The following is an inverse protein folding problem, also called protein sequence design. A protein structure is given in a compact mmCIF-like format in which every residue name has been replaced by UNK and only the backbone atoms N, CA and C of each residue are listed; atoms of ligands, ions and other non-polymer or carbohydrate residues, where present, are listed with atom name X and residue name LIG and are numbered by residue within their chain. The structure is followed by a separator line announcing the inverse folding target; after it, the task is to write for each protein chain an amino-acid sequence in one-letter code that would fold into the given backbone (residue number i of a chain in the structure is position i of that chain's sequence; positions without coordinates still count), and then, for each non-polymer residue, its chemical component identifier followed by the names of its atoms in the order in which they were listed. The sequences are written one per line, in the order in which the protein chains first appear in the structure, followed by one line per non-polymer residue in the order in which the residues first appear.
data_IF_261596039555
#
_entry.id   IF_261596039555
#
_cell.length_a   1.000
_cell.length_b   1.000
_cell.length_c   1.000
_cell.angle_alpha   90.00
_cell.angle_beta   90.00
_cell.angle_gamma   90.00
#
_symmetry.space_group_name_H-M   'P 1'
#
loop_
_entity.id
_entity.type
_entity.pdbx_description
1 polymer ?
#
# COMPACT_ATOMS: atom_id res chain seq x y z
N UNK A 1 27.80 24.31 -7.78
CA UNK A 1 26.26 23.83 -7.53
C UNK A 1 25.23 23.97 -6.28
N UNK A 2 24.27 24.31 -6.00
CA UNK A 2 23.88 25.09 -5.03
C UNK A 2 22.67 24.01 -4.73
N UNK A 3 22.66 23.61 -3.55
CA UNK A 3 21.80 22.65 -2.94
C UNK A 3 20.38 23.24 -2.81
N UNK A 4 19.94 24.35 -3.26
CA UNK A 4 18.63 24.70 -3.34
C UNK A 4 17.81 23.81 -4.14
N UNK A 5 18.11 23.40 -4.42
CA UNK A 5 17.33 22.08 -5.42
C UNK A 5 16.74 21.70 -4.62
N UNK A 6 17.71 20.92 -3.59
CA UNK A 6 17.32 19.81 -2.78
C UNK A 6 16.03 19.84 -1.89
N UNK A 7 16.66 21.30 -0.93
CA UNK A 7 15.59 21.84 -0.20
C UNK A 7 13.94 21.07 0.19
N UNK A 8 13.75 21.06 1.41
CA UNK A 8 12.24 20.02 1.33
C UNK A 8 11.42 21.28 0.91
N UNK A 9 11.64 22.50 0.71
CA UNK A 9 10.92 23.74 0.04
C UNK A 9 10.97 23.72 -0.97
N UNK A 10 11.85 23.37 -2.54
CA UNK A 10 11.83 23.73 -3.36
C UNK A 10 11.56 22.07 -4.12
N UNK A 11 12.18 20.94 -3.75
CA UNK A 11 11.51 19.90 -4.20
C UNK A 11 10.19 19.48 -4.69
N UNK A 12 10.09 19.04 -5.66
CA UNK A 12 9.09 18.82 -6.59
C UNK A 12 8.28 17.67 -5.75
N UNK A 13 7.08 17.73 -5.00
CA UNK A 13 6.66 16.85 -3.99
C UNK A 13 5.88 15.92 -5.04
N UNK A 14 6.07 14.38 -4.87
CA UNK A 14 5.17 13.51 -5.55
C UNK A 14 4.05 13.58 -4.89
N UNK A 15 2.93 13.38 -6.13
CA UNK A 15 1.37 13.79 -6.29
C UNK A 15 0.91 12.23 -5.69
N UNK A 16 -0.49 12.44 -4.85
CA UNK A 16 -1.21 11.50 -4.85
C UNK A 16 -1.87 11.03 -5.98
N UNK A 17 -1.95 9.66 -6.27
CA UNK A 17 -2.94 8.97 -7.61
C UNK A 17 -4.15 8.53 -6.96
N UNK A 18 -5.01 8.67 -7.88
CA UNK A 18 -6.20 8.17 -7.84
C UNK A 18 -6.34 6.67 -9.03
N UNK A 19 -6.87 5.69 -8.39
CA UNK A 19 -6.71 4.71 -8.80
C UNK A 19 -8.28 4.00 -8.72
N UNK A 20 -8.77 3.26 -9.43
CA UNK A 20 -10.04 2.36 -9.47
C UNK A 20 -9.72 1.22 -8.55
N UNK A 21 -9.22 0.72 -7.29
CA UNK A 21 -8.99 -0.61 -7.47
C UNK A 21 -9.95 -1.63 -7.74
N UNK A 22 -11.60 -1.29 -7.26
CA UNK A 22 -12.73 -2.17 -7.63
C UNK A 22 -14.07 -1.20 -8.31
N UNK A 23 -14.66 -1.76 -9.64
CA UNK A 23 -15.67 -1.09 -9.97
C UNK A 23 -16.85 -1.57 -9.29
N UNK A 24 -17.00 -2.13 -7.84
CA UNK A 24 -18.07 -2.85 -7.92
C UNK A 24 -18.17 -1.14 -6.13
N UNK A 25 -17.81 -0.33 -5.96
CA UNK A 25 -17.96 1.00 -5.00
C UNK A 25 -18.03 1.71 -5.74
N UNK A 26 -19.19 2.27 -5.99
CA UNK A 26 -20.66 3.28 -7.28
C UNK A 26 -20.83 4.18 -6.57
N UNK A 27 -20.45 5.56 -7.19
CA UNK A 27 -20.78 6.88 -6.86
C UNK A 27 -22.20 6.90 -6.87
N UNK A 28 -22.61 8.27 -6.57
CA UNK A 28 -24.18 8.68 -6.86
C UNK A 28 -24.22 8.81 -8.24
N UNK A 29 -23.53 8.96 -9.20
CA UNK A 29 -23.50 9.05 -10.41
C UNK A 29 -23.45 7.74 -11.42
N UNK A 30 -23.40 6.58 -10.74
CA UNK A 30 -22.93 5.51 -10.68
C UNK A 30 -21.86 4.82 -11.34
N UNK A 31 -20.53 5.80 -11.38
CA UNK A 31 -19.35 5.24 -12.02
C UNK A 31 -18.34 4.72 -10.38
N UNK A 32 -17.68 4.22 -10.84
CA UNK A 32 -16.73 3.84 -9.96
C UNK A 32 -16.11 4.89 -8.93
N UNK A 33 -15.90 4.86 -7.62
CA UNK A 33 -14.91 5.83 -7.08
C UNK A 33 -13.63 5.18 -7.23
N UNK A 34 -12.67 6.50 -7.48
CA UNK A 34 -11.41 6.08 -6.99
C UNK A 34 -10.93 6.35 -5.97
N UNK A 35 -9.91 5.30 -5.80
CA UNK A 35 -8.87 5.10 -4.11
C UNK A 35 -8.06 6.21 -4.84
N UNK A 36 -7.85 7.03 -3.44
CA UNK A 36 -6.37 7.90 -3.48
C UNK A 36 -5.65 7.31 -3.10
N UNK A 37 -3.92 6.90 -3.49
CA UNK A 37 -2.55 6.69 -2.92
C UNK A 37 -2.03 7.62 -3.03
N UNK A 38 -1.07 7.50 -1.58
CA UNK A 38 0.57 8.24 -1.57
C UNK A 38 0.92 7.30 -1.65
N UNK A 39 2.48 7.90 -1.81
CA UNK A 39 4.10 7.23 -1.64
C UNK A 39 3.85 7.34 0.19
N UNK A 40 5.17 6.95 0.82
CA UNK A 40 5.74 6.89 2.03
C UNK A 40 7.38 7.49 1.57
N UNK A 41 7.93 8.09 3.05
CA UNK A 41 9.28 7.90 2.88
C UNK A 41 10.16 7.08 2.86
N UNK A 42 11.13 6.95 2.43
CA UNK A 42 12.18 5.51 3.18
C UNK A 42 12.10 4.89 4.47
N UNK A 43 12.19 6.25 5.39
CA UNK A 43 12.30 6.46 6.70
C UNK A 43 10.86 5.10 7.22
N UNK A 44 9.97 5.69 7.03
CA UNK A 44 8.29 4.76 6.81
C UNK A 44 8.27 3.77 6.69
N UNK A 45 8.49 3.14 5.15
CA UNK A 45 9.30 2.16 4.41
C UNK A 45 9.97 1.27 5.53
N UNK A 46 11.30 1.46 5.34
CA UNK A 46 12.31 0.88 6.97
C UNK A 46 10.89 0.85 7.96
N UNK A 47 10.84 1.27 8.82
CA UNK A 47 9.94 0.75 9.99
C UNK A 47 8.56 0.06 9.48
N UNK A 48 8.10 -0.16 8.55
CA UNK A 48 7.07 -1.02 7.98
C UNK A 48 7.92 -2.16 7.64
N UNK A 49 9.07 -2.67 7.51
CA UNK A 49 9.99 -3.94 7.21
C UNK A 49 10.16 -3.94 8.28
N UNK A 50 10.72 -3.32 9.28
CA UNK A 50 11.46 -3.69 10.69
C UNK A 50 9.97 -4.74 11.26
N UNK A 51 8.69 -4.29 11.20
CA UNK A 51 7.65 -4.86 11.98
C UNK A 51 6.86 -5.94 11.44
N UNK A 52 7.22 -6.56 10.25
CA UNK A 52 7.19 -7.44 9.67
C UNK A 52 8.19 -8.18 9.59
N UNK A 53 9.25 -8.27 10.20
CA UNK A 53 10.17 -9.44 10.55
C UNK A 53 9.55 -10.61 10.79
N UNK A 54 10.08 -11.76 10.31
CA UNK A 54 9.62 -13.24 10.89
C UNK A 54 10.42 -13.69 12.63
N UNK A 55 9.82 -13.53 13.07
CA UNK A 55 10.84 -14.06 14.32
C UNK A 55 11.66 -15.85 14.10
N UNK A 56 12.60 -15.64 13.28
CA UNK A 56 13.39 -16.89 13.25
C UNK A 56 15.03 -16.61 14.13
N UNK A 57 15.15 -17.77 14.99
CA UNK A 57 16.43 -17.71 15.84
C UNK A 57 17.37 -17.44 14.71
N UNK A 58 17.67 -17.88 13.74
CA UNK A 58 19.15 -17.56 12.87
C UNK A 58 19.26 -17.04 11.83
N UNK A 59 17.80 -16.09 11.35
CA UNK A 59 18.05 -15.16 10.00
C UNK A 59 16.58 -14.04 10.72
N UNK A 60 16.97 -13.30 10.49
CA UNK A 60 15.84 -11.87 10.72
C UNK A 60 15.33 -11.59 8.77
N UNK A 61 14.25 -12.76 8.79
CA UNK A 61 13.56 -12.85 7.22
C UNK A 61 12.41 -11.80 7.44
N UNK A 62 12.20 -10.71 6.09
CA UNK A 62 10.96 -10.25 6.09
C UNK A 62 9.89 -10.59 5.71
N UNK A 63 8.57 -10.91 6.07
CA UNK A 63 7.27 -11.54 5.97
C UNK A 63 6.76 -10.53 4.74
N UNK A 64 7.11 -10.89 3.61
CA UNK A 64 6.93 -9.91 2.49
C UNK A 64 5.42 -9.63 2.57
N UNK A 65 4.76 -11.05 3.16
CA UNK A 65 2.74 -10.88 2.16
C UNK A 65 2.29 -10.07 3.46
N UNK A 66 3.14 -10.32 4.25
CA UNK A 66 2.37 -9.04 5.61
C UNK A 66 3.01 -7.49 5.38
N UNK A 67 4.13 -7.51 4.64
CA UNK A 67 4.55 -6.42 4.55
C UNK A 67 3.81 -5.51 3.47
N UNK A 68 4.21 -6.32 2.09
CA UNK A 68 2.85 -5.56 1.33
C UNK A 68 1.67 -5.43 1.36
N UNK A 69 0.99 -5.75 2.61
CA UNK A 69 -0.45 -5.47 2.89
C UNK A 69 -0.27 -4.18 4.17
N UNK A 70 0.68 -4.39 4.60
CA UNK A 70 0.88 -3.31 5.57
C UNK A 70 1.31 -1.86 4.72
N UNK A 71 2.33 -2.07 3.72
CA UNK A 71 2.33 -1.22 3.12
C UNK A 71 1.11 -0.69 1.93
N UNK A 72 0.51 -1.31 1.74
CA UNK A 72 -0.60 -0.85 0.95
C UNK A 72 -1.94 -0.29 1.78
N UNK A 73 -1.90 -0.37 2.95
CA UNK A 73 -2.77 0.51 4.31
C UNK A 73 -1.91 1.76 4.12
N UNK A 74 -0.99 1.51 4.48
CA UNK A 74 0.09 2.81 5.01
C UNK A 74 0.07 4.19 4.02
N UNK A 75 -0.57 3.63 2.72
CA UNK A 75 -0.44 4.13 1.16
C UNK A 75 -1.69 4.77 0.94
N UNK A 76 -2.76 3.93 1.37
CA UNK A 76 -4.28 4.21 0.94
C UNK A 76 -4.39 5.25 1.82
N UNK A 77 -4.93 6.52 1.02
CA UNK A 77 -5.54 8.02 1.55
C UNK A 77 -7.37 7.77 1.79
N UNK A 78 -7.45 7.20 0.80
CA UNK A 78 -9.15 6.76 0.54
C UNK A 78 -9.61 5.88 -0.16
N UNK A 79 -10.45 5.37 0.53
CA UNK A 79 -11.38 5.13 1.62
C UNK A 79 -10.12 5.15 2.96
N UNK A 80 -10.76 5.95 3.61
CA UNK A 80 -10.13 5.51 5.07
C UNK A 80 -10.47 4.17 6.02
N UNK A 81 -9.58 3.90 5.59
CA UNK A 81 -9.42 1.71 6.26
C UNK A 81 -9.58 1.66 7.85
N UNK A 82 -9.61 2.62 8.45
CA UNK A 82 -9.15 2.74 10.10
C UNK A 82 -10.64 2.95 10.52
N UNK A 83 -11.19 3.80 9.72
CA UNK A 83 -12.97 4.45 9.77
C UNK A 83 -13.40 2.91 10.72
N UNK A 84 -13.72 3.23 11.89
CA UNK A 84 -14.78 2.11 12.69
C UNK A 84 -16.16 1.14 12.23
N UNK A 85 -16.86 2.31 11.16
CA UNK A 85 -18.11 2.45 10.69
C UNK A 85 -17.84 1.09 9.44
N UNK A 86 -16.16 1.58 8.77
CA UNK A 86 -16.54 0.72 7.77
C UNK A 86 -16.06 -0.68 7.78
N UNK A 87 -15.17 -0.58 8.89
CA UNK A 87 -14.58 -1.99 9.17
C UNK A 87 -15.91 -3.02 9.81
N UNK A 88 -16.68 -2.41 10.93
CA UNK A 88 -18.17 -2.65 11.13
C UNK A 88 -18.94 -3.43 10.17
N UNK A 89 -18.89 -2.19 9.10
CA UNK A 89 -19.98 -3.09 7.53
C UNK A 89 -19.73 -4.13 7.24
N UNK A 90 -18.08 -4.48 7.59
CA UNK A 90 -17.61 -5.72 6.93
C UNK A 90 -17.38 -6.81 7.89
N UNK A 91 -17.64 -6.66 9.40
CA UNK A 91 -17.06 -7.35 10.37
C UNK A 91 -15.90 -7.58 10.77
N UNK A 92 -15.06 -6.75 10.33
CA UNK A 92 -13.63 -7.25 10.16
C UNK A 92 -13.22 -6.24 11.65
N UNK A 93 -12.12 -6.39 11.89
CA UNK A 93 -10.93 -5.13 12.79
C UNK A 93 -9.56 -5.30 12.20
N UNK A 94 -9.54 -4.05 12.11
CA UNK A 94 -7.75 -3.77 11.37
C UNK A 94 -8.17 -3.39 9.97
N UNK A 95 -7.33 -2.26 9.84
CA UNK A 95 -7.28 -2.09 8.26
C UNK A 95 -6.60 -3.00 6.98
N UNK A 96 -5.64 -3.67 7.26
CA UNK A 96 -5.32 -4.77 6.78
C UNK A 96 -6.24 -6.17 6.84
N UNK A 97 -7.03 -6.30 7.70
CA UNK A 97 -8.45 -7.40 7.45
C UNK A 97 -9.39 -7.23 6.69
N UNK A 98 -9.46 -5.15 6.77
CA UNK A 98 -10.73 -4.40 5.68
C UNK A 98 -10.18 -4.49 4.32
N UNK A 99 -9.01 -4.26 3.94
CA UNK A 99 -8.78 -4.44 2.86
C UNK A 99 -8.77 -5.61 1.86
N UNK A 100 -8.10 -6.75 2.35
CA UNK A 100 -8.21 -8.18 1.70
C UNK A 100 -9.84 -8.31 1.69
N UNK A 101 -10.69 -7.63 2.81
CA UNK A 101 -12.31 -8.36 2.67
C UNK A 101 -13.10 -7.38 1.93
N UNK A 102 -12.39 -5.93 0.91
CA UNK A 102 -13.34 -5.57 0.62
C UNK A 102 -12.91 -5.57 -0.79
N UNK A 103 -12.16 -6.00 -1.64
CA UNK A 103 -11.14 -6.44 -2.58
C UNK A 103 -11.35 -8.06 -2.87
N UNK A 104 -11.34 -8.53 -4.44
CA UNK A 104 -11.36 -9.67 -4.95
C UNK A 104 -10.13 -9.87 -4.68
N UNK A 105 -9.89 -11.00 -4.79
CA UNK A 105 -8.16 -11.45 -4.97
C UNK A 105 -7.32 -11.25 -5.94
N UNK A 106 -7.91 -11.02 -7.08
CA UNK A 106 -7.31 -10.32 -8.42
C UNK A 106 -7.11 -8.90 -8.43
N UNK A 107 -8.48 -7.48 -7.44
CA UNK A 107 -8.43 -6.57 -7.02
C UNK A 107 -7.20 -6.62 -6.20
N UNK A 108 -7.01 -7.35 -5.46
CA UNK A 108 -5.86 -7.17 -4.13
C UNK A 108 -4.75 -7.15 -4.91
N UNK A 109 -4.37 -8.04 -5.22
CA UNK A 109 -3.16 -8.18 -6.23
C UNK A 109 -2.48 -7.22 -7.22
N UNK A 110 -3.59 -6.58 -7.92
CA UNK A 110 -3.55 -5.86 -9.05
C UNK A 110 -3.30 -4.15 -7.93
N UNK A 111 -3.86 -3.83 -7.01
CA UNK A 111 -3.55 -3.14 -5.69
C UNK A 111 -2.53 -2.93 -5.82
N UNK A 112 -1.73 -4.09 -4.81
CA UNK A 112 -0.39 -4.25 -4.56
C UNK A 112 0.61 -3.42 -5.28
N UNK A 113 0.55 -4.26 -6.78
CA UNK A 113 1.33 -3.85 -7.43
C UNK A 113 1.44 -2.54 -8.17
N UNK A 114 0.18 -1.88 -7.77
CA UNK A 114 -0.37 -0.22 -7.79
C UNK A 114 0.82 0.75 -6.91
N UNK A 115 0.21 0.06 -5.89
CA UNK A 115 1.09 0.49 -4.46
C UNK A 115 2.49 0.49 -4.28
N UNK A 116 3.02 -0.41 -5.31
CA UNK A 116 4.70 -0.38 -5.22
C UNK A 116 4.97 0.58 -6.81
N UNK A 117 4.08 0.55 -7.42
CA UNK A 117 4.21 1.79 -8.42
C UNK A 117 4.28 3.02 -8.12
N UNK A 118 3.69 3.17 -7.37
CA UNK A 118 3.28 4.58 -6.29
C UNK A 118 4.52 5.06 -5.61
N UNK A 119 5.22 3.52 -5.15
CA UNK A 119 5.77 4.27 -4.49
C UNK A 119 7.61 3.93 -4.83
N UNK A 120 7.77 4.06 -5.94
CA UNK A 120 8.93 3.59 -7.16
C UNK A 120 9.07 2.85 -7.53
N UNK A 121 9.09 1.74 -7.14
CA UNK A 121 9.53 0.45 -7.35
C UNK A 121 9.52 0.13 -8.50
N UNK A 122 11.00 0.05 -9.50
CA UNK A 122 10.94 -0.75 -10.85
C UNK A 122 10.55 -2.12 -11.08
N UNK A 123 10.92 -2.66 -10.38
CA UNK A 123 10.57 -4.65 -10.05
C UNK A 123 9.62 -4.34 -8.49
N UNK A 124 8.76 -5.29 -8.65
CA UNK A 124 7.41 -5.41 -7.47
C UNK A 124 8.12 -6.44 -7.13
N UNK A 125 7.95 -6.06 -5.66
CA UNK A 125 8.65 -6.84 -4.74
C UNK A 125 7.96 -8.57 -5.02
N UNK A 126 6.59 -8.64 -4.80
CA UNK A 126 6.29 -9.74 -5.26
C UNK A 126 6.79 -10.89 -6.60
N UNK A 127 7.49 -9.97 -7.20
CA UNK A 127 8.31 -10.44 -8.60
C UNK A 127 9.70 -11.05 -7.58
N UNK A 128 10.31 -10.25 -7.31
CA UNK A 128 11.52 -10.58 -6.37
C UNK A 128 11.31 -11.86 -5.99
N UNK A 129 10.65 -12.01 -4.96
CA UNK A 129 9.74 -13.19 -4.13
C UNK A 129 9.65 -14.13 -4.58
N UNK A 130 8.87 -14.01 -6.00
CA UNK A 130 8.66 -15.14 -6.94
C UNK A 130 10.31 -16.00 -7.25
N UNK A 131 11.14 -14.85 -8.02
CA UNK A 131 12.46 -14.78 -8.83
C UNK A 131 12.87 -15.78 -7.88
N UNK A 132 13.39 -15.43 -6.02
CA UNK A 132 13.95 -15.94 -5.40
C UNK A 132 13.56 -17.34 -4.93
N UNK A 133 12.02 -17.95 -4.77
CA UNK A 133 11.63 -19.32 -4.80
C UNK A 133 12.13 -20.24 -6.33
N UNK A 134 12.23 -19.81 -7.18
CA UNK A 134 12.66 -20.69 -8.26
C UNK A 134 14.04 -20.53 -8.38
#
# INVERSE_FOLDING_TARGET
MSLSAFLAENAVPVENIKFVASKRFLGEDGNPIPWEIKTITGTEDEALRKSCAKKNQYQKETDYDLYLGKLAVACTVFPNLNDKELQDSYKVMGADALLKTMLTPGEYAEYLTKIQEVCGFDTTMQDEVDEAKN
#
